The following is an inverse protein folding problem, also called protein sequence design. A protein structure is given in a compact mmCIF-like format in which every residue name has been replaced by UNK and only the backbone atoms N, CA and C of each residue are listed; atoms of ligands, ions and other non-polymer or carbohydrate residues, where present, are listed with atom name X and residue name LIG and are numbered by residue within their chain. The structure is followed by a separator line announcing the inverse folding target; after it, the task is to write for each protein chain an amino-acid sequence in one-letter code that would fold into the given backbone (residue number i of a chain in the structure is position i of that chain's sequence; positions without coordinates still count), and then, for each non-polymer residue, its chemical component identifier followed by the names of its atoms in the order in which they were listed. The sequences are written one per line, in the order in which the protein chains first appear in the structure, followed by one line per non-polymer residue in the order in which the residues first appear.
data_IF_310505123729
#
_entry.id   IF_310505123729
#
_cell.length_a   1.000
_cell.length_b   1.000
_cell.length_c   1.000
_cell.angle_alpha   90.00
_cell.angle_beta   90.00
_cell.angle_gamma   90.00
#
_symmetry.space_group_name_H-M   'P 1'
#
loop_
_entity.id
_entity.type
_entity.pdbx_description
1 polymer ?
#
# COMPACT_ATOMS: atom_id res chain seq x y z
N UNK A 1 7.94 -2.62 -0.99
CA UNK A 1 6.97 -2.86 -0.04
C UNK A 1 7.81 -3.10 2.08
N UNK A 2 9.25 -3.63 1.49
CA UNK A 2 9.96 -3.98 2.93
C UNK A 2 10.00 -2.58 3.97
N UNK A 3 10.44 -1.35 3.20
CA UNK A 3 10.80 -0.52 3.57
C UNK A 3 9.16 0.17 4.58
N UNK A 4 8.30 -0.09 3.63
CA UNK A 4 6.86 0.59 3.84
C UNK A 4 6.67 -0.37 5.23
N UNK A 5 6.64 -1.82 5.06
CA UNK A 5 6.47 -3.00 6.62
C UNK A 5 7.15 -2.12 7.60
N UNK A 6 8.79 -1.95 7.72
CA UNK A 6 9.23 -1.23 8.58
C UNK A 6 8.48 0.35 9.32
N UNK A 7 8.11 1.20 8.40
CA UNK A 7 7.40 2.32 8.39
C UNK A 7 6.16 2.29 9.20
N UNK A 8 5.41 1.00 8.56
CA UNK A 8 4.09 0.86 9.30
C UNK A 8 4.46 0.21 11.05
N UNK A 9 5.40 -0.58 11.37
CA UNK A 9 5.83 -1.06 12.86
C UNK A 9 6.09 0.35 13.55
N UNK A 10 6.69 1.18 12.96
CA UNK A 10 7.53 2.31 13.33
C UNK A 10 5.99 3.53 13.93
N UNK A 11 4.89 3.32 13.21
CA UNK A 11 3.82 4.19 13.27
C UNK A 11 2.79 3.14 13.91
N UNK A 12 2.95 2.33 14.31
CA UNK A 12 2.43 0.99 15.10
C UNK A 12 3.12 1.29 16.76
N UNK A 13 4.00 1.61 16.82
CA UNK A 13 4.71 1.57 17.87
C UNK A 13 3.86 3.35 18.81
N UNK A 14 3.60 3.91 18.63
CA UNK A 14 2.45 5.38 19.19
C UNK A 14 1.02 4.83 19.05
N UNK A 15 0.64 3.60 18.45
CA UNK A 15 -0.58 3.40 18.70
C UNK A 15 -1.58 4.46 18.13
N UNK A 16 -1.57 5.15 17.44
CA UNK A 16 -2.44 6.33 17.93
C UNK A 16 -3.22 6.74 16.47
N UNK A 17 -2.82 5.69 15.59
CA UNK A 17 -3.47 5.88 14.18
C UNK A 17 -3.33 4.37 13.70
N UNK A 18 -3.97 4.00 12.87
CA UNK A 18 -4.13 3.00 12.02
C UNK A 18 -2.78 2.54 11.28
N UNK A 19 -2.00 1.60 11.13
CA UNK A 19 -0.38 1.46 10.63
C UNK A 19 -0.55 1.39 8.85
N UNK A 20 -1.46 1.62 8.69
CA UNK A 20 -1.69 1.89 6.95
C UNK A 20 -1.11 3.20 6.25
N UNK A 21 0.26 2.83 6.01
CA UNK A 21 1.20 3.53 5.07
C UNK A 21 0.88 3.46 3.34
N UNK A 22 1.29 4.25 3.17
CA UNK A 22 0.72 4.85 1.34
C UNK A 22 2.41 5.61 1.18
N UNK A 23 2.90 5.16 0.08
CA UNK A 23 4.36 5.92 -0.40
C UNK A 23 3.97 6.21 -2.04
N UNK A 24 4.26 7.01 -2.45
CA UNK A 24 4.35 7.34 -3.92
C UNK A 24 5.61 7.27 -4.13
N UNK A 25 6.30 6.45 -5.14
CA UNK A 25 7.72 6.38 -6.26
C UNK A 25 7.41 6.87 -6.98
N UNK A 26 8.79 7.41 -7.86
CA UNK A 26 8.98 7.75 -8.91
C UNK A 26 10.49 7.49 -8.81
N UNK A 27 10.71 7.28 -10.47
CA UNK A 27 12.49 6.82 -10.68
C UNK A 27 13.20 6.00 -9.58
N UNK A 28 12.52 4.99 -8.80
CA UNK A 28 12.89 4.08 -7.81
C UNK A 28 13.14 5.33 -6.22
N UNK A 29 12.38 6.78 -6.26
CA UNK A 29 12.79 7.57 -5.11
C UNK A 29 11.09 7.84 -5.01
N UNK A 30 10.89 7.39 -3.68
CA UNK A 30 9.80 7.99 -2.60
C UNK A 30 9.72 9.34 -2.82
N UNK A 31 8.41 9.61 -3.20
CA UNK A 31 8.52 11.02 -3.35
C UNK A 31 7.38 11.64 -2.49
N UNK A 32 6.53 10.78 -1.94
CA UNK A 32 5.69 10.88 -0.45
C UNK A 32 5.53 9.78 -0.03
N UNK A 33 5.39 10.08 1.45
CA UNK A 33 5.21 9.38 3.00
C UNK A 33 4.16 9.55 3.48
N UNK A 34 3.24 8.86 3.22
CA UNK A 34 1.67 9.61 4.21
C UNK A 34 1.31 7.94 5.01
N UNK A 35 0.57 8.37 6.27
CA UNK A 35 -0.26 7.19 6.49
C UNK A 35 -1.80 8.02 7.30
N UNK A 36 -3.00 6.98 7.40
CA UNK A 36 -3.84 7.08 7.95
C UNK A 36 -4.03 8.54 9.27
N UNK A 37 -4.08 9.42 9.20
CA UNK A 37 -4.76 10.58 9.97
C UNK A 37 -6.03 10.38 10.62
N UNK A 38 -6.73 9.41 10.41
CA UNK A 38 -8.33 9.59 10.52
C UNK A 38 -8.44 10.44 11.93
N UNK A 39 -7.84 9.98 13.07
CA UNK A 39 -8.03 10.37 14.67
C UNK A 39 -7.15 11.66 14.72
N UNK A 40 -6.12 11.73 13.97
CA UNK A 40 -5.82 13.24 14.74
C UNK A 40 -6.33 14.42 14.09
N UNK A 41 -6.87 13.79 12.88
CA UNK A 41 -7.73 15.46 12.05
C UNK A 41 -9.31 14.78 11.87
N UNK A 42 -9.79 14.15 12.60
CA UNK A 42 -11.16 13.85 12.94
C UNK A 42 -11.73 13.73 11.59
N UNK A 43 -11.23 13.14 10.83
CA UNK A 43 -11.60 13.10 9.49
C UNK A 43 -11.91 11.71 8.92
N UNK A 44 -13.06 10.77 8.56
CA UNK A 44 -12.36 9.88 8.06
C UNK A 44 -12.67 9.60 6.83
N UNK A 45 -11.94 10.49 5.73
CA UNK A 45 -11.50 10.37 4.63
C UNK A 45 -10.31 10.41 4.40
N UNK A 46 -9.24 11.10 5.11
CA UNK A 46 -7.77 11.14 5.67
C UNK A 46 -7.12 10.23 5.59
N UNK A 47 -7.15 9.13 4.83
CA UNK A 47 -6.31 8.19 4.60
C UNK A 47 -5.04 8.68 3.84
N UNK A 48 -3.86 7.54 4.15
CA UNK A 48 -2.74 7.79 3.54
C UNK A 48 -2.71 7.82 1.88
N UNK A 49 -3.38 7.12 1.03
CA UNK A 49 -3.27 7.50 -0.12
C UNK A 49 -3.82 8.71 -0.70
N UNK A 50 -5.02 9.24 0.33
CA UNK A 50 -5.32 10.31 0.17
C UNK A 50 -4.72 11.64 0.18
N UNK A 51 -4.39 11.38 1.46
CA UNK A 51 -3.22 12.66 2.02
C UNK A 51 -1.93 12.65 1.35
N UNK A 52 -1.69 11.53 0.67
CA UNK A 52 -0.50 11.47 -1.00
C UNK A 52 -0.86 12.29 -1.83
N UNK A 53 -1.83 12.36 -2.55
CA UNK A 53 -2.08 13.04 -3.64
C UNK A 53 -2.98 14.39 -3.22
N UNK A 54 -2.99 15.08 -2.16
CA UNK A 54 -3.40 16.13 -1.57
C UNK A 54 -2.60 16.97 -1.44
N UNK A 55 -1.18 16.73 -1.16
CA UNK A 55 -0.05 16.81 -0.97
C UNK A 55 1.13 17.43 -2.06
N UNK A 56 0.72 16.33 -2.88
CA UNK A 56 1.38 16.17 -4.26
C UNK A 56 1.42 17.43 -5.63
N UNK A 57 2.37 18.21 -5.45
CA UNK A 57 2.65 19.42 -6.64
C UNK A 57 1.78 18.80 -8.10
N UNK A 58 0.57 19.76 -8.40
CA UNK A 58 -0.81 19.45 -9.62
C UNK A 58 -0.12 19.47 -10.93
N UNK A 59 0.76 20.43 -11.09
CA UNK A 59 1.67 20.28 -12.15
C UNK A 59 2.48 18.65 -12.49
N UNK A 60 3.25 18.20 -10.92
CA UNK A 60 3.88 17.02 -11.46
C UNK A 60 3.07 15.90 -11.79
N UNK A 61 2.15 16.01 -11.09
CA UNK A 61 1.18 14.70 -11.26
C UNK A 61 0.86 14.48 -12.29
N UNK A 62 0.17 15.79 -13.40
CA UNK A 62 -0.16 15.84 -14.68
C UNK A 62 0.47 15.26 -15.63
N UNK A 63 2.09 15.38 -15.66
CA UNK A 63 3.02 15.18 -15.79
C UNK A 63 3.48 13.72 -16.18
N UNK A 64 3.33 13.14 -14.08
CA UNK A 64 4.48 11.82 -14.18
C UNK A 64 3.15 11.12 -13.79
N UNK A 65 2.06 11.04 -13.64
CA UNK A 65 1.41 10.37 -13.10
C UNK A 65 1.37 8.81 -13.24
N UNK A 66 1.59 8.39 -14.74
CA UNK A 66 1.82 7.07 -15.40
C UNK A 66 3.28 6.59 -14.79
N UNK A 67 4.10 7.22 -14.39
CA UNK A 67 5.43 6.80 -13.91
C UNK A 67 5.47 6.59 -12.11
N UNK A 68 4.01 7.21 -11.95
CA UNK A 68 4.09 6.68 -10.29
C UNK A 68 3.90 5.85 -9.76
N UNK A 69 4.20 4.81 -9.25
CA UNK A 69 3.74 3.67 -8.43
C UNK A 69 2.97 3.93 -7.20
N UNK A 70 2.23 3.58 -6.51
CA UNK A 70 1.72 3.41 -5.09
C UNK A 70 1.79 2.36 -4.46
N UNK A 71 2.59 2.41 -3.56
CA UNK A 71 2.45 1.18 -2.45
C UNK A 71 2.00 1.67 -1.16
N UNK A 72 0.94 0.44 -0.92
CA UNK A 72 0.25 0.56 0.41
C UNK A 72 0.03 -0.92 1.12
N UNK A 73 0.28 -0.66 2.62
CA UNK A 73 0.32 -2.28 2.98
C UNK A 73 -1.03 -2.43 3.36
N UNK A 74 -1.81 -2.39 3.07
CA UNK A 74 -3.65 -2.79 2.50
C UNK A 74 -4.15 -2.37 1.51
N UNK A 75 -4.67 -3.43 0.94
CA UNK A 75 -5.92 -2.56 -0.54
C UNK A 75 -6.75 -1.77 0.05
N UNK A 76 -6.51 -1.05 -1.25
CA UNK A 76 -7.45 0.48 -1.21
C UNK A 76 -8.72 0.63 -1.03
N UNK A 77 -9.11 1.19 0.07
CA UNK A 77 -10.92 1.21 0.04
C UNK A 77 -11.21 1.41 -1.29
N UNK A 78 -12.97 1.27 -1.61
CA UNK A 78 -13.35 1.72 -2.63
C UNK A 78 -13.15 3.17 -2.79
N UNK A 79 -13.45 4.18 -1.97
CA UNK A 79 -12.69 5.62 -1.58
C UNK A 79 -11.31 5.86 -2.43
N UNK A 80 -10.61 5.35 -2.06
CA UNK A 80 -8.72 5.65 -2.44
C UNK A 80 -8.58 5.04 -3.89
N UNK A 81 -9.48 3.21 -4.24
CA UNK A 81 -8.97 3.31 -5.56
C UNK A 81 -9.53 4.10 -6.99
N UNK A 82 -11.25 4.17 -6.46
CA UNK A 82 -11.90 5.39 -7.31
C UNK A 82 -10.99 7.08 -7.43
N UNK A 83 -10.64 7.49 -6.22
CA UNK A 83 -9.81 8.32 -6.71
C UNK A 83 -8.34 8.27 -7.44
N UNK A 84 -7.47 7.10 -6.85
CA UNK A 84 -6.12 6.52 -8.03
C UNK A 84 -7.01 6.33 -9.49
N UNK A 85 -7.97 5.86 -9.71
CA UNK A 85 -8.79 5.54 -10.98
C UNK A 85 -9.10 6.99 -11.43
N UNK A 86 -9.48 8.00 -11.33
CA UNK A 86 -9.52 9.32 -11.20
C UNK A 86 -7.89 10.63 -11.61
N UNK A 87 -7.17 9.61 -11.27
CA UNK A 87 -5.81 10.01 -10.80
C UNK A 87 -5.45 9.81 -12.22
N UNK A 88 -5.81 8.19 -12.59
CA UNK A 88 -5.17 7.82 -13.78
C UNK A 88 -3.16 7.35 -13.86
N UNK A 89 -3.02 6.41 -12.16
CA UNK A 89 -2.27 5.87 -12.38
C UNK A 89 -1.94 4.77 -12.95
N UNK A 90 -0.95 4.17 -13.51
CA UNK A 90 -0.40 2.50 -14.01
C UNK A 90 -0.29 1.81 -12.99
N UNK A 91 -0.03 1.99 -11.59
CA UNK A 91 0.41 0.82 -10.73
C UNK A 91 0.25 1.16 -9.32
N UNK A 92 -0.22 -0.13 -8.39
CA UNK A 92 -0.73 0.01 -7.68
C UNK A 92 -0.43 -1.08 -6.71
N UNK A 93 0.49 -1.42 -5.59
CA UNK A 93 0.80 -2.41 -5.02
C UNK A 93 0.93 -2.46 -3.34
N UNK A 94 0.27 -3.46 -3.12
CA UNK A 94 -0.05 -3.83 -1.70
C UNK A 94 -0.08 -5.39 -1.48
N UNK A 95 0.32 -4.79 0.22
CA UNK A 95 0.55 -6.27 1.17
C UNK A 95 -0.44 -7.34 1.09
N UNK A 96 -1.96 -6.60 1.92
CA UNK A 96 -3.15 -7.65 2.65
C UNK A 96 -4.26 -7.09 1.47
N UNK A 97 -5.14 -8.23 1.75
CA UNK A 97 -6.66 -8.13 1.28
C UNK A 97 -7.62 -6.85 2.42
N UNK A 98 -8.18 -5.90 1.70
CA UNK A 98 -9.29 -5.25 2.56
C UNK A 98 -10.19 -5.83 2.49
N UNK A 99 -10.62 -6.68 3.94
CA UNK A 99 -11.79 -7.55 3.99
C UNK A 99 -13.10 -6.87 4.18
N UNK A 100 -13.44 -5.57 4.53
CA UNK A 100 -14.53 -4.78 4.86
C UNK A 100 -14.91 -3.69 3.54
N UNK A 101 -13.56 -2.86 2.73
CA UNK A 101 -14.21 -2.01 2.26
C UNK A 101 -13.19 -2.44 1.04
N UNK A 102 -12.06 -2.99 0.74
CA UNK A 102 -11.29 -3.68 -0.42
C UNK A 102 -12.42 -3.13 -1.90
N UNK A 103 -11.67 -2.72 -2.71
CA UNK A 103 -11.86 -2.30 -4.07
C UNK A 103 -12.15 -3.57 -4.92
N UNK A 104 -11.76 -4.73 -4.08
CA UNK A 104 -11.87 -6.20 -5.22
C UNK A 104 -13.69 -6.91 -4.32
N UNK A 105 -14.37 -6.03 -3.27
CA UNK A 105 -16.00 -6.57 -3.32
C UNK A 105 -16.15 -5.75 -4.31
N UNK A 106 -16.18 -5.34 -5.04
CA UNK A 106 -16.89 -4.49 -6.09
C UNK A 106 -16.89 -5.52 -7.52
N UNK A 107 -18.23 -5.21 -8.28
CA UNK A 107 -18.28 -6.49 -9.62
C UNK A 107 -17.34 -5.96 -10.65
N UNK A 108 -16.80 -6.79 -11.22
CA UNK A 108 -15.66 -7.00 -12.23
C UNK A 108 -16.20 -5.57 -13.15
N UNK A 109 -16.91 -5.96 -13.61
CA UNK A 109 -17.67 -4.80 -14.24
C UNK A 109 -17.32 -2.84 -13.77
N UNK A 110 -16.95 -2.74 -12.41
CA UNK A 110 -16.71 -1.78 -11.68
C UNK A 110 -15.41 -1.57 -11.97
N UNK A 111 -15.03 -2.92 -11.29
CA UNK A 111 -12.90 -3.06 -11.42
C UNK A 111 -12.47 -2.84 -12.55
N UNK A 112 -12.75 -3.12 -14.09
CA UNK A 112 -12.20 -3.26 -14.79
C UNK A 112 -12.58 -1.75 -15.56
N UNK A 113 -12.83 -0.92 -15.14
CA UNK A 113 -12.98 0.28 -16.04
C UNK A 113 -11.73 1.04 -16.28
N UNK A 114 -10.82 1.14 -16.12
CA UNK A 114 -9.04 1.46 -16.02
C UNK A 114 -8.31 0.34 -16.40
N UNK A 115 -6.83 0.92 -16.97
CA UNK A 115 -5.87 0.21 -17.19
C UNK A 115 -4.69 -0.38 -16.08
N UNK A 116 -4.99 0.23 -14.60
CA UNK A 116 -4.55 -0.22 -13.22
C UNK A 116 -4.28 -1.42 -13.52
N UNK A 117 -2.99 -1.24 -12.72
CA UNK A 117 -2.48 -2.74 -12.60
C UNK A 117 -2.13 -2.96 -11.02
N UNK A 118 -3.29 -3.42 -10.20
CA UNK A 118 -3.50 -4.06 -8.93
C UNK A 118 -2.35 -5.48 -9.20
N UNK A 119 -1.55 -4.81 -8.13
CA UNK A 119 -0.51 -6.00 -7.39
C UNK A 119 -0.45 -6.39 -6.63
N UNK A 120 -1.31 -7.83 -5.90
CA UNK A 120 -0.86 -7.56 -4.63
C UNK A 120 -0.42 -8.65 -3.94
N UNK A 121 -0.40 -8.65 -2.47
CA UNK A 121 0.34 -10.16 -1.70
C UNK A 121 1.77 -9.70 -1.17
N UNK A 122 2.49 -8.58 -1.59
CA UNK A 122 4.21 -8.52 -1.26
C UNK A 122 3.95 -8.01 0.26
N UNK A 123 4.53 -8.67 0.99
CA UNK A 123 4.77 -8.72 2.40
C UNK A 123 3.68 -9.00 2.94
N UNK A 124 2.93 -9.74 2.33
CA UNK A 124 1.29 -9.83 2.94
C UNK A 124 0.92 -10.29 3.86
N UNK A 125 1.93 -11.01 4.80
CA UNK A 125 1.72 -11.67 6.44
C UNK A 125 1.92 -10.96 7.25
N UNK A 126 3.27 -10.03 7.23
CA UNK A 126 4.11 -9.15 7.91
C UNK A 126 2.61 -7.86 7.86
N UNK A 127 2.18 -7.63 6.82
CA UNK A 127 0.90 -6.29 6.90
C UNK A 127 -0.52 -6.80 8.05
N UNK A 128 -0.55 -8.06 7.79
CA UNK A 128 -1.71 -8.89 8.41
C UNK A 128 -1.24 -9.03 9.98
N UNK A 129 0.03 -9.42 10.60
CA UNK A 129 0.07 -9.52 11.57
C UNK A 129 0.25 -7.97 12.34
N UNK A 130 0.75 -6.51 11.18
CA UNK A 130 0.63 -5.35 11.87
C UNK A 130 -0.69 -4.94 12.21
N UNK A 131 -1.69 -5.25 11.44
CA UNK A 131 -2.72 -4.68 11.77
C UNK A 131 -3.76 -5.46 12.93
N UNK A 132 -2.98 -6.66 13.18
CA UNK A 132 -3.69 -7.71 14.08
C UNK A 132 -3.16 -7.15 15.61
N UNK A 133 -1.65 -6.21 15.56
CA UNK A 133 -0.99 -6.10 16.62
C UNK A 133 -1.60 -4.70 16.89
N UNK A 134 -2.23 -3.38 16.29
CA UNK A 134 -2.74 -2.85 16.16
C UNK A 134 -4.62 -2.93 16.84
N UNK A 135 -4.74 -3.99 16.67
CA UNK A 135 -6.44 -4.58 17.34
C UNK A 135 -5.88 -5.04 18.92
N UNK A 136 -5.24 -5.48 18.67
CA UNK A 136 -4.82 -5.63 20.35
C UNK A 136 -4.50 -4.82 21.51
N UNK A 137 -3.77 -3.39 20.84
CA UNK A 137 -3.58 -2.07 21.38
C UNK A 137 -4.77 -1.75 22.09
N UNK A 138 -4.65 -1.21 23.25
CA UNK A 138 -5.99 -0.58 23.76
C UNK A 138 -6.34 0.99 22.93
N UNK A 139 -7.52 0.80 23.14
CA UNK A 139 -7.97 2.32 22.18
C UNK A 139 -8.45 3.18 23.38
N UNK A 140 -7.47 4.25 23.30
CA UNK A 140 -7.29 4.81 25.12
C UNK A 140 -8.38 6.06 24.41
N UNK A 141 -8.73 6.66 23.25
CA UNK A 141 -10.09 7.37 22.77
C UNK A 141 -11.36 6.20 23.11
N UNK A 142 -11.64 5.15 23.34
CA UNK A 142 -12.62 4.83 23.16
C UNK A 142 -13.32 5.01 24.25
N UNK A 143 -14.69 5.29 24.57
CA UNK A 143 -15.97 5.66 25.41
C UNK A 143 -16.04 4.80 26.54
N UNK A 144 -16.43 3.27 25.99
CA UNK A 144 -16.13 2.58 26.53
C UNK A 144 -14.93 1.55 26.42
N UNK A 145 -13.92 1.20 27.13
CA UNK A 145 -12.51 -0.50 26.94
C UNK A 145 -13.53 -1.42 27.38
N UNK A 146 -13.76 -2.33 26.14
CA UNK A 146 -14.22 -3.39 26.29
C UNK A 146 -12.56 -4.06 26.65
N UNK A 147 -12.54 -4.81 27.97
CA UNK A 147 -11.38 -5.67 28.04
C UNK A 147 -11.09 -6.39 27.51
N UNK A 148 -9.83 -6.52 26.28
CA UNK A 148 -9.43 -7.27 25.76
C UNK A 148 -8.49 -8.43 25.91
N UNK A 149 -8.84 -8.67 27.56
CA UNK A 149 -8.19 -10.27 28.16
C UNK A 149 -8.09 -11.31 27.67
N UNK A 150 -7.09 -11.89 27.21
CA UNK A 150 -7.10 -13.33 26.95
C UNK A 150 -7.04 -13.01 25.10
N UNK A 151 -7.50 -12.11 24.40
CA UNK A 151 -6.08 -11.75 23.07
C UNK A 151 -4.71 -11.87 23.26
N UNK A 152 -4.48 -13.25 22.31
CA UNK A 152 -2.99 -13.72 22.00
C UNK A 152 -2.67 -13.16 20.58
N UNK A 153 -1.76 -12.61 19.75
CA UNK A 153 -1.42 -12.43 18.52
C UNK A 153 -0.87 -13.69 18.07
N UNK A 154 -1.92 -13.82 16.86
CA UNK A 154 -1.81 -14.86 15.99
C UNK A 154 -0.57 -14.89 14.78
N UNK A 155 0.41 -15.95 14.60
CA UNK A 155 1.59 -15.55 13.43
C UNK A 155 1.27 -17.00 12.71
N UNK A 156 0.46 -17.74 13.01
CA UNK A 156 0.85 -19.11 11.80
C UNK A 156 -0.83 -19.40 11.11
N UNK A 157 -2.42 -19.11 11.50
CA UNK A 157 -3.06 -19.07 10.77
C UNK A 157 -3.16 -17.46 10.08
N UNK A 158 -3.46 -17.33 8.69
CA UNK A 158 -3.62 -16.70 7.86
C UNK A 158 -5.03 -16.99 7.15
N UNK A 159 -5.89 -15.39 6.16
CA UNK A 159 -7.00 -15.73 5.62
C UNK A 159 -6.42 -16.60 4.04
N UNK A 160 -7.35 -17.12 3.32
CA UNK A 160 -7.08 -17.81 2.22
C UNK A 160 -6.70 -16.56 1.41
N UNK A 161 -5.85 -16.91 0.90
CA UNK A 161 -5.50 -16.17 -0.82
C UNK A 161 -6.71 -16.58 -1.89
N UNK A 162 -6.65 -15.85 -2.63
CA UNK A 162 -7.58 -16.07 -3.97
C UNK A 162 -7.08 -14.95 -4.91
N UNK A 163 -5.99 -15.56 -5.73
CA UNK A 163 -5.18 -15.12 -6.90
C UNK A 163 -6.05 -14.59 -7.97
N UNK A 164 -7.29 -15.77 -8.05
CA UNK A 164 -8.10 -15.56 -9.31
C UNK A 164 -9.17 -14.50 -9.23
N UNK A 165 -9.20 -13.65 -8.26
CA UNK A 165 -10.08 -12.67 -7.36
C UNK A 165 -9.09 -11.10 -8.12
N UNK A 166 -8.25 -11.25 -8.54
CA UNK A 166 -7.08 -10.38 -8.66
C UNK A 166 -6.18 -10.74 -10.40
N UNK A 167 -6.75 -11.28 -10.78
CA UNK A 167 -6.14 -11.63 -12.44
C UNK A 167 -6.67 -12.39 -13.41
N UNK A 168 -7.39 -12.68 -14.17
CA UNK A 168 -7.91 -12.91 -15.34
C UNK A 168 -7.41 -14.58 -15.28
N UNK A 169 -6.09 -15.00 -15.28
CA UNK A 169 -5.78 -16.30 -15.83
C UNK A 169 -3.99 -16.10 -14.82
N UNK A 170 -3.54 -17.23 -15.32
CA UNK A 170 -2.11 -17.56 -14.64
C UNK A 170 -1.10 -16.73 -15.72
N UNK A 171 -1.12 -16.43 -16.42
CA UNK A 171 -0.04 -15.69 -17.63
C UNK A 171 -0.06 -14.30 -17.44
N UNK A 172 -1.46 -13.72 -16.81
CA UNK A 172 -1.82 -12.57 -16.20
C UNK A 172 -0.93 -12.47 -14.76
N UNK A 173 -1.10 -13.25 -14.47
CA UNK A 173 -0.61 -13.63 -12.76
C UNK A 173 0.86 -13.25 -13.02
N UNK A 174 1.33 -14.81 -14.06
CA UNK A 174 3.30 -14.20 -14.49
C UNK A 174 3.78 -13.46 -14.62
N UNK A 175 2.69 -12.65 -15.60
CA UNK A 175 3.60 -11.41 -15.82
C UNK A 175 3.64 -10.03 -15.40
N UNK A 176 2.44 -10.54 -14.58
CA UNK A 176 2.32 -9.18 -13.24
C UNK A 176 2.88 -8.91 -12.35
N UNK A 177 3.07 -9.99 -11.61
CA UNK A 177 3.88 -10.15 -9.96
C UNK A 177 5.33 -10.50 -10.26
N UNK A 178 5.95 -11.28 -11.31
CA UNK A 178 7.28 -11.44 -11.45
C UNK A 178 7.76 -10.87 -12.71
N UNK A 179 9.30 -10.91 -12.61
CA UNK A 179 9.77 -10.89 -13.98
C UNK A 179 10.12 -12.28 -14.58
N UNK A 180 9.50 -12.20 -15.66
CA UNK A 180 9.27 -13.60 -16.38
C UNK A 180 10.49 -14.37 -16.68
N UNK A 181 11.61 -13.42 -17.40
CA UNK A 181 12.87 -13.58 -17.58
C UNK A 181 13.32 -14.61 -16.40
N UNK A 182 13.51 -14.46 -15.16
CA UNK A 182 13.99 -14.63 -14.44
C UNK A 182 13.82 -15.78 -13.12
N UNK A 183 12.08 -16.03 -13.67
CA UNK A 183 11.36 -16.44 -12.16
C UNK A 183 11.11 -17.60 -13.08
N UNK A 184 11.07 -19.11 -11.99
CA UNK A 184 10.75 -20.64 -12.61
C UNK A 184 8.72 -20.52 -12.48
N UNK A 185 8.88 -20.55 -13.79
CA UNK A 185 7.24 -21.25 -14.30
C UNK A 185 6.66 -21.79 -13.55
N UNK A 186 7.18 -23.20 -13.28
CA UNK A 186 6.58 -24.10 -12.40
C UNK A 186 6.55 -23.95 -11.15
N UNK A 187 7.15 -23.14 -10.43
CA UNK A 187 6.76 -22.15 -8.79
C UNK A 187 6.04 -21.68 -8.74
N UNK A 188 6.20 -20.67 -9.58
CA UNK A 188 4.45 -19.61 -10.31
C UNK A 188 3.36 -20.00 -10.28
N UNK A 189 3.01 -21.43 -11.28
CA UNK A 189 2.09 -22.36 -11.17
C UNK A 189 1.63 -22.64 -9.77
N UNK A 190 2.45 -23.29 -8.99
CA UNK A 190 2.63 -23.63 -7.63
C UNK A 190 1.82 -23.01 -6.77
N UNK A 191 2.38 -21.42 -6.87
CA UNK A 191 1.79 -19.93 -6.08
C UNK A 191 0.29 -20.07 -6.57
N UNK A 192 0.65 -19.69 -8.15
CA UNK A 192 -1.18 -19.63 -8.21
C UNK A 192 -2.04 -20.50 -7.75
N UNK A 193 -1.90 -21.28 -8.66
CA UNK A 193 -2.96 -22.82 -8.36
C UNK A 193 -3.15 -22.86 -7.08
N UNK A 194 -2.72 -23.17 -6.07
CA UNK A 194 -2.41 -23.17 -4.71
C UNK A 194 -2.74 -22.63 -3.65
N UNK A 195 -3.01 -20.65 -4.25
CA UNK A 195 -3.25 -20.05 -3.42
C UNK A 195 -2.14 -19.83 -2.45
N UNK A 196 -0.88 -19.78 -2.46
CA UNK A 196 -0.10 -19.59 -1.56
C UNK A 196 0.61 -17.82 -1.70
N UNK A 197 1.25 -17.75 -0.18
CA UNK A 197 1.49 -16.45 -0.48
C UNK A 197 3.00 -16.26 -1.01
N UNK A 198 3.45 -15.71 -1.61
CA UNK A 198 4.66 -15.45 -1.93
C UNK A 198 5.91 -15.29 -1.62
N UNK A 199 6.03 -15.15 -0.05
CA UNK A 199 6.85 -15.18 0.93
C UNK A 199 6.34 -15.93 2.46
N UNK A 200 7.06 -16.48 3.30
CA UNK A 200 7.00 -16.63 4.09
C UNK A 200 7.09 -15.49 5.54
N UNK A 201 6.58 -15.64 6.50
CA UNK A 201 6.32 -14.33 7.44
C UNK A 201 7.85 -14.41 8.04
N UNK A 202 8.64 -12.89 8.16
CA UNK A 202 9.38 -12.31 8.50
C UNK A 202 9.15 -11.50 9.71
N UNK A 203 9.20 -12.65 11.22
CA UNK A 203 9.25 -12.28 12.03
C UNK A 203 10.18 -11.02 12.46
N UNK A 204 11.30 -10.74 11.79
CA UNK A 204 12.19 -9.55 11.94
C UNK A 204 11.79 -8.17 11.98
N UNK A 205 10.61 -8.28 10.84
CA UNK A 205 9.95 -7.17 10.19
C UNK A 205 8.93 -6.81 10.74
N UNK A 206 8.05 -7.32 11.59
CA UNK A 206 7.05 -7.36 12.70
C UNK A 206 7.29 -6.89 13.90
N UNK A 207 8.66 -6.65 14.11
CA UNK A 207 9.48 -5.86 15.41
C UNK A 207 9.65 -4.95 15.52
N UNK A 208 9.31 -3.97 16.09
CA UNK A 208 9.70 -2.53 16.62
C UNK A 208 11.15 -2.25 16.52
N UNK A 209 11.66 -1.21 15.22
CA UNK A 209 12.62 -0.96 14.87
C UNK A 209 13.84 -0.47 15.99
N UNK A 210 14.65 -0.64 16.10
CA UNK A 210 15.50 0.16 16.88
C UNK A 210 15.70 1.35 16.42
N UNK A 211 15.97 1.95 15.32
CA UNK A 211 16.46 3.11 15.16
C UNK A 211 14.98 3.60 13.79
N UNK A 212 15.00 4.84 14.19
CA UNK A 212 13.27 5.57 13.56
C UNK A 212 13.83 5.33 12.22
N UNK A 213 13.01 5.03 11.31
CA UNK A 213 13.55 5.59 9.30
C UNK A 213 12.37 6.72 9.08
N UNK A 214 11.05 7.02 9.70
CA UNK A 214 10.37 7.93 9.16
C UNK A 214 11.27 9.14 8.57
N UNK A 215 11.94 10.05 9.90
CA UNK A 215 12.82 11.21 9.61
C UNK A 215 13.79 11.25 8.19
N UNK A 216 14.70 9.97 8.21
CA UNK A 216 15.51 9.82 7.03
C UNK A 216 14.65 9.76 6.00
N UNK A 217 13.62 8.93 5.68
CA UNK A 217 12.61 9.29 4.68
C UNK A 217 12.37 10.66 4.27
N UNK A 218 11.59 11.46 5.08
CA UNK A 218 10.94 12.52 4.76
C UNK A 218 12.30 13.57 4.38
N UNK A 219 13.69 13.68 5.05
CA UNK A 219 14.64 14.57 4.78
C UNK A 219 14.57 13.95 3.52
N UNK A 220 15.07 12.59 2.90
CA UNK A 220 15.51 12.41 1.03
C UNK A 220 13.87 12.80 0.74
N UNK A 221 12.95 12.78 0.69
CA UNK A 221 11.73 13.67 0.15
C UNK A 221 11.60 14.84 -0.05
N UNK A 222 12.04 15.66 0.83
CA UNK A 222 12.43 17.20 1.14
C UNK A 222 13.38 17.10 0.08
N UNK A 223 14.80 16.70 0.05
CA UNK A 223 15.81 16.89 -1.08
C UNK A 223 15.27 16.53 -1.93
N UNK A 224 14.59 15.39 -2.55
CA UNK A 224 13.51 15.36 -3.70
C UNK A 224 13.20 16.27 -4.52
N UNK A 225 12.19 16.99 -3.99
CA UNK A 225 11.22 17.90 -4.22
C UNK A 225 12.16 19.65 -3.95
N UNK A 226 13.25 19.69 -3.25
CA UNK A 226 13.96 21.19 -3.10
C UNK A 226 14.93 21.07 -4.84
N UNK A 227 15.47 19.71 -4.93
CA UNK A 227 16.32 19.71 -6.05
C UNK A 227 15.56 19.36 -7.52
N UNK A 228 14.30 19.27 -7.23
CA UNK A 228 13.26 19.07 -9.04
C UNK A 228 12.82 20.67 -9.03
N UNK A 229 13.10 20.69 -10.78
CA UNK A 229 12.68 21.65 -11.34
C UNK A 229 11.80 21.59 -12.00
N UNK A 230 10.86 22.03 -12.75
CA UNK A 230 9.85 22.25 -13.19
C UNK A 230 10.48 22.30 -14.81
N UNK A 231 10.81 20.97 -15.62
CA UNK A 231 10.98 21.30 -17.24
C UNK A 231 10.39 22.35 -17.78
N UNK A 232 10.89 23.37 -18.25
CA UNK A 232 10.58 24.33 -18.62
C UNK A 232 9.66 24.10 -19.65
N UNK A 233 8.37 24.85 -19.87
CA UNK A 233 6.75 24.38 -20.64
C UNK A 233 7.93 24.93 -22.45
N UNK A 234 8.00 24.11 -22.51
CA UNK A 234 8.25 24.49 -24.51
C UNK A 234 6.79 24.60 -24.74
N UNK A 235 6.77 26.03 -25.19
CA UNK A 235 5.84 26.21 -25.76
C UNK A 235 5.66 26.03 -26.82
N UNK A 236 4.38 24.92 -26.83
CA UNK A 236 3.75 24.80 -27.84
C UNK A 236 3.07 25.91 -28.94
N UNK A 237 4.22 26.51 -29.69
CA UNK A 237 3.67 27.47 -30.49
C UNK A 237 2.70 26.75 -31.06
N UNK A 238 1.15 27.02 -30.96
CA UNK A 238 0.20 27.35 -31.98
C UNK A 238 0.27 27.83 -33.01
N UNK A 239 0.49 27.82 -34.24
CA UNK A 239 0.84 28.14 -35.24
C UNK A 239 -0.86 27.59 -36.12
#
# INVERSE_FOLDING_TARGET
MRILTLVAQEILKDGKEMPIVTFLVFQDKIISLKYNKTNENKNGIHHGEYLSFKDLPIGFLEKHKEDITLYVNVEPCIMCDGMIKLVGLNNVVFSCENERFGSSLLPNLVKNTNKIAMIPFIYRKEAIVTLRQFYLQENKNAPKTRRKEGRTLDFETFPNIKWSSYFTDFDDFYRTIFDTEYMDRVLAEKIYYNNLDLEPLDLKLIQPNSEPLIEGIINDINNFWEAWREPKRNKISIS
#
